data_IF_867497161615
#
_entry.id   IF_867497161615
#
_cell.length_a   1.000
_cell.length_b   1.000
_cell.length_c   1.000
_cell.angle_alpha   90.00
_cell.angle_beta   90.00
_cell.angle_gamma   90.00
#
_symmetry.space_group_name_H-M   'P 1'
#
loop_
_entity.id
_entity.type
_entity.pdbx_description
1 polymer ?
#
# COMPACT_ATOMS: atom_id res chain seq x y z
N UNK A 1 -2.39 -7.07 26.85
CA UNK A 1 -1.23 -7.25 25.83
C UNK A 1 -1.33 -8.48 25.09
N UNK A 2 -1.34 -7.92 23.95
CA UNK A 2 -1.37 -9.21 22.37
C UNK A 2 -0.27 -9.22 21.64
N UNK A 3 0.54 -10.03 21.37
CA UNK A 3 1.48 -10.21 20.29
C UNK A 3 1.18 -11.01 18.99
N UNK A 4 1.19 -10.13 17.89
CA UNK A 4 1.34 -10.73 16.71
C UNK A 4 2.94 -10.87 15.90
N UNK A 5 2.99 -12.20 15.40
CA UNK A 5 3.87 -12.23 14.52
C UNK A 5 4.29 -12.50 13.34
N UNK A 6 4.41 -11.70 12.09
CA UNK A 6 4.36 -11.92 11.46
C UNK A 6 5.77 -11.80 10.23
N UNK A 7 6.01 -11.36 9.12
CA UNK A 7 7.45 -11.22 8.31
C UNK A 7 7.37 -9.64 8.11
N UNK A 8 8.97 -9.48 8.36
CA UNK A 8 9.16 -8.20 8.29
C UNK A 8 9.62 -7.58 6.66
N UNK A 9 9.02 -6.47 6.47
CA UNK A 9 8.90 -6.19 4.82
C UNK A 9 9.48 -4.80 4.89
N UNK A 10 9.93 -4.37 5.90
CA UNK A 10 10.75 -2.56 6.00
C UNK A 10 11.29 -2.69 7.49
N UNK A 11 12.24 -2.78 7.66
CA UNK A 11 13.15 -2.72 9.09
C UNK A 11 12.45 -1.69 9.31
N UNK A 12 13.02 -1.41 10.64
CA UNK A 12 12.56 -0.37 11.88
C UNK A 12 11.29 -0.72 12.94
N UNK A 13 11.94 0.17 13.99
CA UNK A 13 11.01 0.15 15.50
C UNK A 13 10.08 1.24 16.01
N UNK A 14 8.96 1.45 16.48
CA UNK A 14 8.12 2.56 16.20
C UNK A 14 7.13 2.03 17.52
N UNK A 15 6.76 3.45 18.11
CA UNK A 15 5.74 2.96 19.05
C UNK A 15 4.69 4.06 18.83
N UNK A 16 3.00 4.02 18.41
CA UNK A 16 2.63 5.11 18.64
C UNK A 16 1.04 4.52 18.81
N UNK A 17 0.18 5.20 18.40
CA UNK A 17 -1.08 4.51 18.25
C UNK A 17 -1.81 3.75 17.01
N UNK A 18 -2.45 3.06 17.13
CA UNK A 18 -3.11 1.88 16.03
C UNK A 18 -4.33 2.87 15.34
N UNK A 19 -4.32 3.11 14.19
CA UNK A 19 -5.04 3.49 13.46
C UNK A 19 -5.38 2.41 12.27
N UNK A 20 -7.38 2.01 11.97
CA UNK A 20 -7.35 0.68 11.02
C UNK A 20 -7.62 1.31 9.79
N UNK A 21 -7.26 0.53 8.63
CA UNK A 21 -7.38 1.17 7.43
C UNK A 21 -9.16 -0.26 7.27
N UNK A 22 -10.15 -0.02 7.72
CA UNK A 22 -11.34 -0.58 7.36
C UNK A 22 -12.07 -0.62 6.41
N UNK A 23 -12.12 -1.03 5.67
CA UNK A 23 -12.90 -1.11 3.86
C UNK A 23 -14.02 -1.47 4.21
N UNK A 24 -14.40 -1.99 5.10
CA UNK A 24 -16.20 -1.96 5.17
C UNK A 24 -16.74 -3.27 4.36
N UNK A 25 -17.13 -4.04 5.11
CA UNK A 25 -17.92 -5.35 4.44
C UNK A 25 -19.04 -4.67 3.20
N UNK A 26 -18.59 -5.33 1.97
CA UNK A 26 -19.30 -5.45 0.30
C UNK A 26 -20.50 -6.03 1.12
N UNK A 27 -21.77 -5.84 0.74
CA UNK A 27 -22.95 -6.61 0.61
C UNK A 27 -24.60 -6.08 1.24
N UNK A 28 -24.72 -5.17 1.60
CA UNK A 28 -25.91 -4.01 1.25
C UNK A 28 -26.09 -3.41 0.35
N UNK A 29 -26.00 -3.91 -0.96
CA UNK A 29 -26.53 -2.87 -1.78
C UNK A 29 -28.04 -3.07 -2.49
N UNK A 30 -27.58 -1.40 -3.06
CA UNK A 30 -29.26 -1.17 -3.41
C UNK A 30 -30.04 -2.11 -3.70
N UNK A 31 -31.31 -2.40 -3.70
CA UNK A 31 -32.91 -2.97 -4.47
C UNK A 31 -32.50 -2.42 -5.70
N UNK A 32 -32.35 -3.26 -6.72
CA UNK A 32 -32.56 -2.78 -8.11
C UNK A 32 -33.97 -2.95 -8.98
N UNK A 33 -34.12 -2.33 -9.31
CA UNK A 33 -35.25 -1.77 -10.09
C UNK A 33 -35.58 -1.93 -11.32
N UNK A 34 -34.52 -1.54 -12.11
CA UNK A 34 -34.51 -1.01 -13.59
C UNK A 34 -33.17 -1.18 -14.45
N UNK A 35 -32.65 -2.37 -15.09
CA UNK A 35 -31.76 -2.83 -15.75
C UNK A 35 -30.88 -1.57 -17.01
N UNK A 36 -31.52 -0.69 -17.21
CA UNK A 36 -31.40 0.13 -17.81
C UNK A 36 -30.64 1.17 -17.05
N UNK A 37 -31.20 2.00 -16.03
CA UNK A 37 -31.19 2.33 -14.80
C UNK A 37 -29.81 2.45 -14.67
N UNK A 38 -29.84 0.88 -13.94
CA UNK A 38 -28.08 -0.14 -13.55
C UNK A 38 -27.08 0.24 -14.35
N UNK A 39 -27.12 0.16 -15.52
CA UNK A 39 -26.23 0.87 -16.79
C UNK A 39 -26.04 1.83 -17.14
N UNK A 40 -26.62 2.64 -16.61
CA UNK A 40 -26.08 4.59 -16.78
C UNK A 40 -25.62 4.64 -15.35
N UNK A 41 -26.10 4.03 -14.18
CA UNK A 41 -25.41 4.45 -13.27
C UNK A 41 -23.83 4.46 -13.37
N UNK A 42 -23.86 2.93 -13.52
CA UNK A 42 -22.39 1.97 -13.82
C UNK A 42 -21.45 2.90 -14.48
N UNK A 43 -21.86 3.33 -15.19
CA UNK A 43 -21.51 3.81 -17.06
C UNK A 43 -21.00 5.78 -15.92
N UNK A 44 -21.98 6.42 -15.50
CA UNK A 44 -21.35 7.45 -14.73
C UNK A 44 -20.56 6.94 -13.37
N UNK A 45 -20.44 6.30 -12.62
CA UNK A 45 -19.64 5.31 -12.02
C UNK A 45 -18.24 5.39 -12.62
N UNK A 46 -18.15 4.63 -13.40
CA UNK A 46 -16.61 4.60 -14.58
C UNK A 46 -16.34 5.62 -14.97
N UNK A 47 -17.11 6.41 -15.19
CA UNK A 47 -16.52 7.95 -15.33
C UNK A 47 -15.85 8.64 -14.39
N UNK A 48 -16.87 8.84 -13.11
CA UNK A 48 -16.25 9.64 -12.02
C UNK A 48 -14.72 8.55 -11.62
N UNK A 49 -14.83 7.11 -11.52
CA UNK A 49 -13.84 7.04 -11.15
C UNK A 49 -12.23 6.94 -11.85
N UNK A 50 -12.48 7.15 -13.78
CA UNK A 50 -11.42 7.56 -14.11
C UNK A 50 -10.90 8.79 -13.92
N UNK A 51 -12.04 9.83 -13.91
CA UNK A 51 -11.46 11.16 -13.49
C UNK A 51 -10.49 11.54 -12.14
N UNK A 52 -11.18 10.41 -11.04
CA UNK A 52 -10.09 10.46 -9.70
C UNK A 52 -8.98 9.27 -9.87
N UNK A 53 -8.69 8.46 -10.67
CA UNK A 53 -7.68 8.25 -11.48
C UNK A 53 -6.51 8.86 -11.59
N UNK A 54 -7.45 9.37 -12.74
CA UNK A 54 -6.20 10.54 -13.54
C UNK A 54 -5.62 11.77 -13.24
N UNK A 55 -6.39 12.69 -11.87
CA UNK A 55 -6.16 13.47 -11.06
C UNK A 55 -5.00 12.70 -9.70
N UNK A 56 -5.38 11.01 -9.61
CA UNK A 56 -4.37 10.83 -8.67
C UNK A 56 -2.42 10.02 -9.44
N UNK A 57 -2.84 9.79 -10.58
CA UNK A 57 -1.62 9.75 -11.71
C UNK A 57 -0.98 10.95 -12.07
N UNK A 58 -1.55 12.13 -12.13
CA UNK A 58 -0.75 13.12 -12.63
C UNK A 58 0.33 13.86 -11.11
N UNK A 59 -0.35 13.26 -9.50
CA UNK A 59 0.73 13.58 -8.79
C UNK A 59 1.49 12.29 -8.55
N UNK A 60 1.29 11.20 -8.91
CA UNK A 60 2.10 9.48 -8.97
C UNK A 60 3.48 10.15 -9.35
N UNK A 61 4.24 9.21 -9.01
CA UNK A 61 5.49 8.94 -9.94
C UNK A 61 5.94 7.08 -10.02
N UNK A 62 6.76 7.02 -10.83
CA UNK A 62 7.18 5.81 -11.41
C UNK A 62 6.43 4.87 -11.55
N UNK A 63 6.26 3.39 -10.42
CA UNK A 63 5.46 2.45 -10.21
C UNK A 63 4.03 2.89 -10.15
N UNK A 64 3.71 3.77 -8.83
CA UNK A 64 2.69 4.04 -8.50
C UNK A 64 1.91 4.79 -9.86
N UNK A 65 2.72 6.08 -10.39
CA UNK A 65 1.97 5.99 -12.13
C UNK A 65 1.54 4.70 -12.69
N UNK A 66 2.26 3.76 -12.77
CA UNK A 66 1.69 2.74 -13.71
C UNK A 66 0.68 1.88 -13.45
N UNK A 67 0.10 1.73 -11.78
CA UNK A 67 -1.22 1.22 -11.26
C UNK A 67 -1.77 2.01 -11.68
N UNK A 68 -1.92 3.44 -11.14
CA UNK A 68 -2.77 4.21 -11.80
C UNK A 68 -3.79 3.94 -12.98
N UNK A 69 -2.93 4.05 -14.06
CA UNK A 69 -2.61 3.67 -15.42
C UNK A 69 -3.52 2.63 -15.68
N UNK A 70 -2.95 1.35 -14.67
CA UNK A 70 -3.42 0.10 -15.45
C UNK A 70 -4.79 0.17 -14.91
N UNK A 71 -5.42 0.53 -13.61
CA UNK A 71 -6.60 0.86 -13.07
C UNK A 71 -7.39 1.56 -14.32
N UNK A 72 -6.66 2.40 -14.75
CA UNK A 72 -7.58 2.94 -16.07
C UNK A 72 -7.93 2.25 -17.02
N UNK A 73 -6.91 1.69 -17.56
CA UNK A 73 -6.91 0.74 -18.79
C UNK A 73 -8.09 -0.36 -18.27
N UNK A 74 -8.14 -0.98 -17.15
CA UNK A 74 -8.82 -2.27 -16.86
C UNK A 74 -10.82 -1.62 -16.99
N UNK A 75 -10.65 -0.42 -16.58
CA UNK A 75 -11.92 0.45 -16.61
C UNK A 75 -12.29 0.65 -18.18
N UNK A 76 -11.34 0.85 -19.01
CA UNK A 76 -11.32 1.23 -20.42
C UNK A 76 -11.41 -0.36 -21.10
N UNK A 77 -11.05 -1.68 -20.55
CA UNK A 77 -11.09 -2.81 -21.20
C UNK A 77 -12.39 -3.35 -21.84
N UNK A 78 -12.76 -3.70 -22.80
CA UNK A 78 -13.97 -4.10 -23.46
C UNK A 78 -14.35 -5.61 -22.60
N UNK A 79 -13.48 -6.23 -22.05
CA UNK A 79 -14.09 -7.64 -22.13
C UNK A 79 -14.58 -7.37 -21.00
N UNK A 80 -13.49 -6.93 -19.78
CA UNK A 80 -14.34 -6.20 -18.37
C UNK A 80 -15.73 -5.37 -17.99
N UNK A 81 -15.51 -4.39 -18.95
CA UNK A 81 -16.76 -3.46 -18.96
C UNK A 81 -17.68 -4.81 -19.48
N UNK A 82 -17.91 -5.32 -20.49
CA UNK A 82 -18.93 -6.04 -21.33
C UNK A 82 -19.74 -7.52 -20.33
N UNK A 83 -18.61 -7.88 -19.60
CA UNK A 83 -18.69 -8.96 -18.44
C UNK A 83 -19.55 -8.24 -17.33
N UNK A 84 -19.39 -7.07 -16.68
CA UNK A 84 -20.57 -6.23 -15.70
C UNK A 84 -21.76 -5.89 -16.71
N UNK A 85 -21.80 -5.28 -18.35
CA UNK A 85 -22.48 -5.43 -18.47
C UNK A 85 -23.69 -6.75 -19.10
N UNK A 86 -23.15 -7.47 -18.83
CA UNK A 86 -24.35 -8.83 -19.06
C UNK A 86 -24.58 -9.18 -17.87
N UNK A 87 -24.15 -8.99 -16.31
CA UNK A 87 -24.75 -9.12 -15.59
C UNK A 87 -25.78 -8.26 -15.26
N UNK A 88 -25.54 -7.02 -15.06
CA UNK A 88 -26.58 -5.69 -14.97
C UNK A 88 -27.56 -5.98 -16.05
N UNK A 89 -27.62 -6.72 -17.64
CA UNK A 89 -28.52 -7.05 -18.14
C UNK A 89 -29.33 -8.49 -17.54
N UNK A 90 -28.96 -9.14 -17.03
CA UNK A 90 -29.20 -10.71 -16.55
C UNK A 90 -30.18 -9.95 -14.93
N UNK A 91 -30.05 -8.64 -14.73
CA UNK A 91 -30.67 -8.25 -13.72
C UNK A 91 -29.80 -8.24 -12.38
N UNK A 92 -28.94 -8.13 -12.37
CA UNK A 92 -28.19 -7.77 -11.19
C UNK A 92 -27.64 -6.22 -11.14
N UNK A 93 -28.04 -5.97 -9.59
CA UNK A 93 -27.30 -4.41 -9.54
C UNK A 93 -25.54 -4.17 -10.10
N UNK A 94 -25.57 -2.67 -10.37
CA UNK A 94 -24.52 -2.66 -10.56
C UNK A 94 -23.18 -2.54 -9.79
N UNK A 95 -23.68 -2.30 -8.94
CA UNK A 95 -22.58 -3.02 -7.82
C UNK A 95 -22.28 -4.26 -7.39
N UNK A 96 -23.55 -5.38 -7.53
CA UNK A 96 -23.03 -6.50 -7.33
C UNK A 96 -22.25 -6.90 -8.64
N UNK A 97 -22.90 -6.42 -9.69
CA UNK A 97 -22.16 -6.83 -11.32
C UNK A 97 -20.56 -6.60 -11.04
N UNK A 98 -20.73 -5.71 -10.35
CA UNK A 98 -18.69 -5.00 -10.86
C UNK A 98 -18.27 -5.90 -9.78
N UNK A 99 -18.55 -6.59 -8.46
CA UNK A 99 -18.30 -7.29 -7.90
C UNK A 99 -17.99 -9.01 -7.84
N UNK A 100 -18.93 -9.08 -8.92
CA UNK A 100 -18.79 -10.55 -9.43
C UNK A 100 -18.02 -10.62 -10.77
N UNK A 101 -17.42 -9.41 -11.37
CA UNK A 101 -16.50 -8.98 -12.34
C UNK A 101 -15.12 -9.20 -11.74
N UNK A 102 -14.97 -8.89 -10.54
CA UNK A 102 -14.12 -8.15 -9.51
C UNK A 102 -13.69 -10.15 -9.51
N UNK A 103 -14.50 -10.51 -8.90
CA UNK A 103 -14.41 -11.88 -8.75
C UNK A 103 -13.67 -12.94 -9.37
N UNK A 104 -14.19 -12.53 -10.52
CA UNK A 104 -13.32 -13.63 -11.56
C UNK A 104 -11.86 -13.31 -12.46
N UNK A 105 -11.72 -11.54 -12.69
CA UNK A 105 -10.74 -11.45 -13.02
C UNK A 105 -9.47 -11.31 -12.02
N UNK A 106 -10.03 -10.66 -10.52
CA UNK A 106 -8.36 -11.26 -9.64
C UNK A 106 -8.29 -12.47 -9.68
N UNK A 107 -9.33 -13.35 -9.46
CA UNK A 107 -8.85 -14.99 -9.40
C UNK A 107 -8.19 -15.37 -10.92
N UNK A 108 -8.83 -15.08 -11.52
CA UNK A 108 -7.98 -15.25 -12.99
C UNK A 108 -6.05 -14.94 -12.69
N UNK A 109 -6.27 -14.22 -12.11
CA UNK A 109 -4.86 -13.03 -12.28
C UNK A 109 -4.11 -13.82 -10.84
N UNK A 110 -4.66 -14.43 -10.01
CA UNK A 110 -4.02 -15.08 -9.28
C UNK A 110 -3.94 -16.73 -9.18
N UNK A 111 -4.12 -17.29 -10.01
CA UNK A 111 -4.42 -17.96 -10.68
C UNK A 111 -2.76 -18.62 -11.64
N UNK A 112 -2.37 -17.50 -11.93
CA UNK A 112 -1.32 -17.69 -12.73
C UNK A 112 -0.21 -17.65 -12.31
N UNK A 113 0.88 -18.35 -12.92
CA UNK A 113 2.34 -18.75 -11.70
C UNK A 113 2.93 -17.57 -12.40
N UNK A 114 2.65 -16.32 -11.66
CA UNK A 114 3.82 -15.44 -11.92
C UNK A 114 3.31 -14.60 -10.82
N UNK A 115 4.31 -14.26 -9.64
CA UNK A 115 4.11 -13.70 -8.67
C UNK A 115 3.68 -12.05 -8.61
N UNK A 116 4.46 -11.89 -9.94
CA UNK A 116 3.87 -10.07 -9.73
C UNK A 116 2.83 -9.89 -10.77
N UNK A 117 2.42 -11.15 -11.38
CA UNK A 117 0.94 -10.43 -12.27
C UNK A 117 0.16 -11.33 -11.33
N UNK A 118 -0.11 -12.23 -10.16
CA UNK A 118 -0.71 -12.47 -9.14
C UNK A 118 -0.78 -11.20 -7.97
N UNK A 119 -0.06 -10.04 -8.33
CA UNK A 119 -0.01 -9.01 -6.83
C UNK A 119 -1.40 -7.97 -8.04
N UNK A 120 -1.30 -8.08 -8.91
CA UNK A 120 -1.99 -7.37 -10.17
C UNK A 120 -3.42 -7.55 -9.84
N UNK A 121 -4.22 -8.82 -9.07
CA UNK A 121 -5.21 -8.53 -8.59
C UNK A 121 -5.80 -7.88 -7.47
N UNK A 122 -4.58 -7.47 -6.53
CA UNK A 122 -5.24 -6.38 -5.89
C UNK A 122 -5.40 -5.09 -6.29
N UNK A 123 -4.74 -4.67 -7.67
CA UNK A 123 -4.90 -3.22 -8.61
C UNK A 123 -6.42 -3.53 -9.43
N UNK A 124 -6.74 -4.58 -9.18
CA UNK A 124 -8.66 -4.77 -9.85
C UNK A 124 -9.39 -4.97 -8.77
N UNK A 125 -8.83 -5.22 -7.61
CA UNK A 125 -9.63 -5.21 -6.31
C UNK A 125 -10.25 -3.81 -5.88
N UNK A 126 -8.95 -2.59 -5.92
CA UNK A 126 -8.86 -1.42 -5.70
C UNK A 126 -9.53 -0.69 -6.45
N UNK A 127 -9.72 -0.79 -7.63
CA UNK A 127 -10.49 -0.33 -8.84
C UNK A 127 -11.85 -0.45 -8.75
N UNK A 128 -12.65 -2.06 -8.78
CA UNK A 128 -13.71 -2.22 -8.34
C UNK A 128 -14.61 -1.83 -7.29
N UNK A 129 -13.89 -1.87 -5.87
CA UNK A 129 -13.90 -1.45 -4.89
C UNK A 129 -14.47 0.57 -5.14
N UNK A 130 -13.53 1.22 -5.73
CA UNK A 130 -13.82 2.42 -6.13
C UNK A 130 -15.18 2.82 -6.89
N UNK A 131 -15.31 1.83 -7.78
CA UNK A 131 -16.68 1.69 -8.77
C UNK A 131 -17.83 1.85 -7.67
N UNK A 132 -17.96 0.33 -7.31
CA UNK A 132 -18.73 -0.01 -5.85
C UNK A 132 -19.13 1.20 -4.92
N UNK A 133 -18.30 1.63 -4.61
CA UNK A 133 -18.69 3.02 -3.20
C UNK A 133 -19.11 4.28 -4.18
N UNK A 134 -18.31 4.15 -5.38
CA UNK A 134 -19.57 5.77 -6.05
C UNK A 134 -21.03 5.44 -6.44
N UNK A 135 -21.24 3.59 -6.70
CA UNK A 135 -22.25 3.39 -7.00
C UNK A 135 -23.28 3.46 -5.91
N UNK A 136 -23.43 2.89 -4.04
CA UNK A 136 -22.79 3.25 -3.18
C UNK A 136 -23.34 4.16 -2.52
N UNK A 137 -22.82 5.21 -3.50
CA UNK A 137 -22.94 6.60 -2.85
C UNK A 137 -22.13 6.56 -1.32
N UNK A 138 -21.73 5.66 -1.18
CA UNK A 138 -20.20 6.07 -0.10
C UNK A 138 -19.47 6.89 0.00
N UNK A 139 -19.18 8.09 0.23
CA UNK A 139 -17.69 8.85 0.59
C UNK A 139 -16.89 7.59 1.08
N UNK A 140 -15.95 8.21 -0.25
CA UNK A 140 -14.58 7.89 0.04
C UNK A 140 -14.09 8.00 1.46
N UNK A 141 -14.09 7.52 2.51
CA UNK A 141 -13.72 7.91 3.79
C UNK A 141 -11.80 7.91 3.50
N UNK A 142 -11.31 9.23 2.97
CA UNK A 142 -10.22 9.67 3.16
C UNK A 142 -9.72 9.66 4.32
N UNK A 143 -8.68 8.60 4.65
CA UNK A 143 -8.59 8.29 6.09
C UNK A 143 -7.92 9.88 6.69
N UNK A 144 -8.56 10.07 7.59
CA UNK A 144 -7.74 11.67 8.39
C UNK A 144 -6.97 11.25 9.30
N UNK A 145 -6.23 10.92 9.25
CA UNK A 145 -5.12 10.76 10.74
C UNK A 145 -4.48 12.11 11.25
N UNK A 146 -5.54 11.97 12.49
CA UNK A 146 -4.99 13.14 13.43
C UNK A 146 -3.89 13.16 14.24
N UNK A 147 -3.01 12.51 14.09
CA UNK A 147 -2.07 12.15 15.06
C UNK A 147 -0.90 11.27 13.85
N UNK A 148 0.17 11.28 14.20
CA UNK A 148 1.05 9.97 13.82
C UNK A 148 0.65 8.56 14.10
N UNK A 149 0.59 7.62 13.43
CA UNK A 149 -0.60 6.57 13.55
C UNK A 149 0.41 5.24 12.83
N UNK A 150 0.61 4.19 13.32
CA UNK A 150 0.41 2.81 13.05
C UNK A 150 -0.53 2.28 12.02
N UNK A 151 -0.33 2.62 11.23
CA UNK A 151 -2.12 1.85 10.49
C UNK A 151 -1.59 0.61 10.29
N UNK A 152 -3.15 -0.27 10.50
CA UNK A 152 -3.08 -1.90 10.39
C UNK A 152 -4.22 -1.82 9.21
N UNK A 153 -4.19 -3.00 8.73
CA UNK A 153 -5.78 -3.22 7.51
C UNK A 153 -5.29 -4.91 7.55
N UNK A 154 -6.14 -5.13 6.79
CA UNK A 154 -6.63 -6.74 6.54
C UNK A 154 -5.43 -6.81 5.35
N UNK A 155 -5.29 -5.66 4.28
CA UNK A 155 -4.74 -5.71 3.16
C UNK A 155 -4.86 -4.36 2.72
N UNK A 156 -3.72 -3.53 2.53
CA UNK A 156 -3.38 -2.53 2.04
C UNK A 156 -3.11 -2.24 0.33
N UNK A 157 -4.50 -1.33 0.20
CA UNK A 157 -4.75 -0.84 -1.33
C UNK A 157 -3.95 -0.11 -1.89
N UNK A 158 -3.58 0.52 -2.94
CA UNK A 158 -2.72 1.43 -3.43
C UNK A 158 -3.04 2.85 -3.19
N UNK A 159 -4.51 2.73 -3.16
CA UNK A 159 -5.40 3.77 -3.16
C UNK A 159 -5.58 4.47 -1.63
N UNK A 160 -5.26 3.15 -0.67
CA UNK A 160 -5.10 3.70 0.33
C UNK A 160 -4.01 4.76 0.87
N UNK A 161 -3.20 4.14 0.93
CA UNK A 161 -1.65 5.03 0.84
C UNK A 161 -1.17 6.80 -0.11
N UNK A 162 -1.46 6.34 -1.39
CA UNK A 162 -1.56 7.33 -2.12
C UNK A 162 -2.29 9.05 -1.32
N UNK A 163 -2.99 8.28 -0.73
CA UNK A 163 -4.27 9.27 -0.30
C UNK A 163 -3.63 10.46 1.28
N UNK A 164 -2.68 9.58 1.56
CA UNK A 164 -2.29 9.68 3.28
C UNK A 164 -0.94 10.78 2.97
N UNK A 165 -1.08 11.53 4.27
CA UNK A 165 0.02 12.75 4.50
C UNK A 165 1.42 11.50 5.17
N UNK A 166 2.43 11.29 4.38
CA UNK A 166 3.92 10.51 4.92
C UNK A 166 4.26 10.75 6.21
N UNK A 167 3.82 11.98 6.70
CA UNK A 167 4.42 12.02 8.48
C UNK A 167 3.40 11.97 9.25
N UNK A 168 2.30 11.40 8.64
CA UNK A 168 1.25 11.01 9.69
C UNK A 168 1.30 9.41 9.71
N UNK A 169 2.12 9.06 9.53
CA UNK A 169 2.19 7.20 9.20
C UNK A 169 3.75 6.92 9.81
N UNK A 170 3.55 5.94 10.59
CA UNK A 170 4.57 5.77 11.99
C UNK A 170 5.13 4.24 11.20
N UNK A 171 4.22 3.73 10.69
CA UNK A 171 4.54 2.24 10.11
C UNK A 171 3.39 1.47 9.67
N UNK A 172 3.63 0.15 8.88
CA UNK A 172 2.36 -0.77 8.52
C UNK A 172 2.37 -1.63 8.77
N UNK A 173 1.39 -2.16 9.13
CA UNK A 173 0.60 -3.71 9.51
C UNK A 173 0.19 -4.55 8.81
N UNK A 174 0.18 -5.64 8.58
CA UNK A 174 -1.44 -6.11 7.70
C UNK A 174 -1.16 -7.46 7.75
N UNK A 175 -2.34 -8.38 7.43
CA UNK A 175 -2.74 -9.15 7.69
C UNK A 175 -2.80 -10.35 6.20
N UNK A 176 -2.88 -9.83 5.25
CA UNK A 176 -2.92 -10.17 3.65
C UNK A 176 -1.81 -9.74 2.72
N UNK A 177 -1.37 -8.89 3.44
CA UNK A 177 -0.31 -8.68 2.32
C UNK A 177 1.06 -9.71 2.05
N UNK A 178 1.89 -9.69 1.17
CA UNK A 178 3.34 -9.86 1.04
C UNK A 178 4.08 -9.11 1.19
N UNK A 179 5.77 -9.70 1.24
CA UNK A 179 6.90 -8.77 1.29
C UNK A 179 7.15 -8.26 -0.23
N UNK A 180 6.56 -9.05 -1.75
CA UNK A 180 6.41 -8.30 -3.02
C UNK A 180 5.41 -7.55 -2.75
N UNK A 181 4.10 -7.17 -2.20
CA UNK A 181 3.11 -6.59 -2.07
C UNK A 181 3.28 -4.87 -2.20
N UNK A 182 2.30 -4.31 -3.07
CA UNK A 182 2.66 -2.33 -3.39
C UNK A 182 3.19 -2.04 -2.20
N UNK A 183 2.45 -2.55 -0.64
CA UNK A 183 2.32 -1.44 0.62
C UNK A 183 4.03 -1.92 1.03
N UNK A 184 4.10 -3.38 0.82
CA UNK A 184 6.12 -3.69 1.40
C UNK A 184 6.77 -3.00 0.46
N UNK A 185 6.77 -2.58 -0.70
CA UNK A 185 7.56 -1.52 -1.88
C UNK A 185 7.42 -0.35 -1.26
N UNK A 186 6.39 0.58 -1.17
CA UNK A 186 6.26 1.89 -0.43
C UNK A 186 6.66 1.98 0.79
N UNK A 187 6.39 0.62 2.00
CA UNK A 187 6.97 1.13 3.53
C UNK A 187 8.40 0.88 2.95
N UNK A 188 9.17 0.39 2.13
CA UNK A 188 10.29 0.37 2.05
C UNK A 188 11.38 1.66 1.27
N UNK A 189 10.36 2.02 0.60
CA UNK A 189 10.95 3.41 -0.19
C UNK A 189 10.63 4.78 0.81
N UNK A 190 9.75 4.48 1.16
CA UNK A 190 9.40 5.46 2.79
C UNK A 190 9.90 5.38 3.74
N UNK A 191 11.19 4.36 3.47
CA UNK A 191 11.51 4.26 5.01
C UNK A 191 11.05 4.56 6.55
N UNK A 192 9.86 3.54 6.19
CA UNK A 192 8.82 2.83 7.12
C UNK A 192 8.44 1.72 7.64
N UNK A 193 8.91 1.60 9.02
CA UNK A 193 8.63 0.07 9.35
C UNK A 193 7.19 -0.65 9.17
N UNK A 194 7.82 -2.22 8.64
CA UNK A 194 6.60 -2.93 8.22
C UNK A 194 6.73 -4.35 8.49
N UNK A 195 5.39 -4.36 9.21
CA UNK A 195 5.11 -5.87 9.38
C UNK A 195 3.98 -6.90 8.70
N UNK A 196 4.05 -7.59 7.89
CA UNK A 196 3.28 -8.31 7.46
C UNK A 196 2.49 -9.63 7.44
N UNK A 197 1.64 -10.57 7.16
CA UNK A 197 1.23 -11.52 7.54
C UNK A 197 0.88 -11.45 9.04
N UNK A 198 0.26 -10.87 9.35
CA UNK A 198 0.23 -10.84 10.81
C UNK A 198 -1.01 -11.63 11.70
N UNK A 199 -1.61 -12.53 10.34
CA UNK A 199 -2.74 -13.30 10.74
C UNK A 199 -4.22 -12.80 10.70
N UNK A 200 -5.33 -13.69 11.10
CA UNK A 200 -6.54 -12.90 11.40
C UNK A 200 -6.71 -12.47 12.33
N UNK A 201 -7.71 -11.39 12.35
CA UNK A 201 -8.70 -10.28 13.28
C UNK A 201 -7.34 -9.18 14.31
N UNK A 202 -5.91 -9.17 13.59
CA UNK A 202 -4.80 -7.90 14.06
C UNK A 202 -5.78 -6.67 14.15
N UNK A 203 -6.49 -6.26 12.86
CA UNK A 203 -6.76 -4.97 12.94
C UNK A 203 -8.31 -4.53 13.95
N UNK A 204 -8.76 -5.42 14.04
CA UNK A 204 -10.46 -5.32 15.20
C UNK A 204 -9.30 -5.14 16.17
N UNK A 205 -8.57 -5.85 16.50
CA UNK A 205 -7.94 -6.20 18.07
C UNK A 205 -6.70 -5.30 18.23
N UNK A 206 -6.64 -4.36 16.82
CA UNK A 206 -5.47 -3.35 17.23
C UNK A 206 -6.20 -2.53 17.29
N UNK A 207 -7.12 -1.63 16.71
CA UNK A 207 -7.83 -0.56 16.44
C UNK A 207 -8.12 0.40 17.30
N UNK A 208 -7.65 1.40 17.13
CA UNK A 208 -7.08 2.69 18.56
C UNK A 208 -6.30 2.82 19.22
N UNK A 209 -6.12 1.43 19.89
CA UNK A 209 -4.80 0.97 20.85
C UNK A 209 -3.30 1.96 20.48
N UNK A 210 -3.11 1.45 21.76
CA UNK A 210 -1.25 1.83 21.77
C UNK A 210 -0.55 0.73 21.31
N UNK A 211 0.53 0.70 20.54
CA UNK A 211 1.07 -0.47 19.91
C UNK A 211 2.75 -0.22 19.75
N UNK A 212 3.51 -1.01 19.49
CA UNK A 212 5.08 -1.56 19.21
C UNK A 212 4.90 -1.98 18.14
N UNK A 213 5.61 -1.64 17.10
CA UNK A 213 5.61 -2.39 15.84
C UNK A 213 6.89 -2.37 15.47
N UNK A 214 7.80 -4.05 15.82
CA UNK A 214 8.88 -4.06 15.33
C UNK A 214 9.51 -5.00 14.57
N UNK A 215 9.64 -4.75 13.78
CA UNK A 215 10.17 -5.19 12.33
C UNK A 215 11.67 -5.42 11.90
N UNK A 216 12.70 -5.53 13.22
CA UNK A 216 13.84 -5.54 13.70
C UNK A 216 14.10 -6.92 14.21
N UNK A 217 13.26 -7.69 13.82
CA UNK A 217 14.04 -8.94 13.98
C UNK A 217 14.94 -9.82 13.37
N UNK A 218 16.39 -10.90 14.26
CA UNK A 218 17.35 -11.21 13.49
C UNK A 218 16.84 -12.42 12.84
N UNK A 219 15.58 -13.12 12.85
CA UNK A 219 15.64 -13.70 11.90
C UNK A 219 14.64 -13.66 10.35
N UNK A 220 14.34 -12.19 10.32
CA UNK A 220 13.55 -11.49 9.25
C UNK A 220 11.98 -12.04 9.69
N UNK A 221 11.68 -11.90 10.33
CA UNK A 221 10.11 -11.98 11.63
C UNK A 221 10.21 -10.45 11.78
N UNK A 222 8.72 -9.86 12.30
CA UNK A 222 8.35 -8.73 12.98
C UNK A 222 7.31 -9.16 14.09
N UNK A 223 7.59 -7.90 14.85
CA UNK A 223 5.73 -8.06 15.66
C UNK A 223 5.05 -7.02 15.58
N UNK A 224 3.81 -7.19 16.22
CA UNK A 224 2.88 -5.88 16.76
C UNK A 224 2.15 -6.19 17.71
N UNK A 225 3.02 -5.53 18.79
CA UNK A 225 2.13 -5.55 20.42
C UNK A 225 1.61 -4.38 20.67
N UNK A 226 0.07 -5.47 21.12
CA UNK A 226 -0.71 -4.56 21.35
C UNK A 226 -0.89 -4.18 22.29
N UNK A 227 -1.43 -2.91 23.26
CA UNK A 227 -1.21 -2.83 24.92
C UNK A 227 -0.01 -3.37 25.71
N UNK A 228 1.11 -2.63 24.73
CA UNK A 228 2.30 -3.01 25.98
C UNK A 228 2.50 -2.70 27.41
N UNK A 229 3.02 -3.04 28.05
CA UNK A 229 3.39 -2.94 29.02
C UNK A 229 4.40 -2.08 29.39
N UNK A 230 5.01 -1.34 30.30
CA UNK A 230 6.60 -0.61 30.72
C UNK A 230 7.88 -1.43 30.06
N UNK A 231 7.84 -2.47 30.19
CA UNK A 231 9.11 -3.17 29.78
C UNK A 231 9.19 -3.34 28.78
N UNK A 232 8.03 -4.12 28.08
CA UNK A 232 7.80 -3.63 26.32
C UNK A 232 8.52 -2.38 25.74
N UNK A 233 7.37 -1.17 25.97
CA UNK A 233 8.07 0.05 26.25
C UNK A 233 9.26 0.42 26.08
N UNK A 234 10.15 0.17 27.65
CA UNK A 234 11.54 0.30 27.41
C UNK A 234 12.13 0.02 26.87
N UNK A 235 12.64 -1.35 26.32
CA UNK A 235 12.79 -2.17 25.59
C UNK A 235 12.98 -1.58 23.81
N UNK A 236 11.55 -1.55 23.45
CA UNK A 236 11.74 -1.07 22.29
C UNK A 236 11.89 0.75 22.06
N UNK A 237 12.29 1.67 23.25
CA UNK A 237 12.68 2.97 23.39
C UNK A 237 14.65 2.62 23.30
N UNK A 238 14.44 1.46 23.85
CA UNK A 238 16.36 1.18 23.51
C UNK A 238 16.67 0.92 22.36
N UNK A 239 16.03 -0.13 21.74
CA UNK A 239 15.95 -0.75 19.71
C UNK A 239 15.75 0.92 18.72
N UNK A 240 15.35 1.63 19.51
CA UNK A 240 14.52 3.07 18.52
C UNK A 240 15.97 3.84 18.41
N UNK A 241 16.63 3.78 20.30
CA UNK A 241 17.47 4.45 20.31
C UNK A 241 19.52 4.36 19.51
N UNK A 242 19.26 2.80 19.43
CA UNK A 242 20.22 2.22 19.05
C UNK A 242 20.20 2.22 17.09
N UNK A 243 19.25 2.06 16.85
CA UNK A 243 18.42 2.29 15.14
C UNK A 243 18.69 3.91 15.07
N UNK A 244 18.75 5.03 15.30
CA UNK A 244 19.10 6.21 15.44
C UNK A 244 20.20 6.48 15.60
N UNK A 245 21.04 5.92 16.67
CA UNK A 245 23.24 5.59 16.28
C UNK A 245 23.25 4.97 15.20
N UNK A 246 22.67 3.63 14.68
CA UNK A 246 23.46 3.40 13.78
C UNK A 246 22.98 3.71 12.26
N UNK A 247 22.04 4.41 12.40
CA UNK A 247 21.62 5.71 11.17
C UNK A 247 22.57 6.71 11.30
N UNK A 248 22.97 7.22 12.29
CA UNK A 248 24.23 8.23 11.86
C UNK A 248 25.54 7.76 11.56
N UNK A 249 25.75 6.87 12.09
CA UNK A 249 27.11 6.22 11.20
C UNK A 249 27.21 6.38 9.93
N UNK A 250 27.82 7.01 9.03
CA UNK A 250 28.07 6.90 7.86
C UNK A 250 29.11 5.64 7.74
N UNK A 251 28.58 4.34 6.84
CA UNK A 251 29.46 3.50 6.91
C UNK A 251 30.54 3.46 6.20
N UNK A 252 31.59 3.51 6.81
CA UNK A 252 32.83 4.20 6.53
C UNK A 252 33.66 3.62 5.35
N UNK A 253 32.94 2.16 5.19
CA UNK A 253 32.74 1.59 3.92
C UNK A 253 32.25 2.26 2.80
N UNK A 254 31.24 2.55 2.71
CA UNK A 254 29.98 3.57 1.80
C UNK A 254 31.15 4.50 1.41
N UNK A 255 32.29 5.51 1.76
CA UNK A 255 32.76 6.65 1.61
C UNK A 255 34.17 6.02 0.23
N UNK A 256 34.40 4.35 0.48
CA UNK A 256 35.34 3.82 0.02
C UNK A 256 35.44 4.06 -1.63
N UNK A 257 36.32 4.02 -2.62
CA UNK A 257 35.80 3.82 -4.60
C UNK A 257 35.94 2.36 -4.54
N UNK A 258 34.77 2.21 -5.21
CA UNK A 258 34.67 0.57 -5.09
C UNK A 258 35.53 0.34 -6.50
N UNK A 259 36.59 -0.71 -5.90
CA UNK A 259 37.62 -1.41 -6.77
C UNK A 259 37.32 -2.60 -7.03
N UNK A 260 37.64 -3.69 -8.48
CA UNK A 260 37.80 -4.76 -8.56
C UNK A 260 39.19 -5.13 -8.03
N UNK A 261 39.06 -6.35 -8.15
CA UNK A 261 40.23 -7.13 -7.67
C UNK A 261 41.32 -6.95 -8.07
N UNK A 262 41.46 -6.55 -9.29
CA UNK A 262 42.45 -5.72 -10.08
C UNK A 262 43.00 -4.78 -10.12
N UNK A 263 41.95 -3.84 -9.33
CA UNK A 263 42.50 -2.20 -8.87
C UNK A 263 41.50 -1.17 -9.76
N UNK A 264 41.03 -2.02 -10.82
CA UNK A 264 39.95 -0.97 -11.54
C UNK A 264 39.04 -0.11 -11.08
N UNK A 265 38.56 0.99 -10.94
CA UNK A 265 37.91 1.48 -10.08
C UNK A 265 36.61 1.84 -10.83
N UNK A 266 35.09 1.10 -10.22
CA UNK A 266 34.22 1.32 -10.98
C UNK A 266 33.14 2.22 -10.19
N UNK A 267 31.83 2.74 -11.05
CA UNK A 267 30.92 3.32 -9.91
C UNK A 267 29.82 2.27 -10.17
N UNK A 268 29.33 2.16 -8.54
CA UNK A 268 28.02 1.57 -8.27
C UNK A 268 26.75 2.48 -8.50
N UNK A 269 25.86 2.27 -9.37
CA UNK A 269 24.78 3.30 -9.15
C UNK A 269 23.59 2.39 -8.54
N UNK A 270 23.16 3.00 -7.73
CA UNK A 270 21.92 2.59 -6.98
C UNK A 270 20.45 3.20 -7.99
N UNK A 271 19.63 2.60 -8.53
CA UNK A 271 18.18 2.96 -8.70
C UNK A 271 17.49 3.20 -7.43
N UNK A 272 17.19 4.69 -7.11
CA UNK A 272 16.47 4.69 -6.18
C UNK A 272 15.42 5.59 -6.61
N UNK A 273 14.45 5.13 -6.38
CA UNK A 273 12.78 5.35 -6.56
C UNK A 273 12.63 6.88 -5.10
N UNK A 274 12.65 8.18 -5.41
CA UNK A 274 12.23 8.92 -5.14
C UNK A 274 11.59 9.39 -4.76
N UNK A 275 10.79 8.69 -3.75
CA UNK A 275 9.24 8.96 -3.61
C UNK A 275 9.12 10.56 -2.54
N UNK A 276 9.27 11.53 -3.31
CA UNK A 276 8.76 13.16 -2.37
C UNK A 276 9.78 13.71 -1.60
N UNK A 277 10.76 13.83 -2.63
CA UNK A 277 12.31 14.49 -2.23
C UNK A 277 11.77 16.22 -2.30
N UNK A 278 11.22 16.43 -1.63
CA UNK A 278 11.64 18.22 -0.64
C UNK A 278 12.42 17.59 0.19
N UNK A 279 13.66 18.33 -0.03
CA UNK A 279 15.25 18.08 1.02
C UNK A 279 15.25 16.56 1.30
N UNK A 280 16.12 15.85 0.59
CA UNK A 280 17.27 14.94 0.97
C UNK A 280 18.00 15.19 0.97
N UNK A 281 18.95 16.46 0.76
CA UNK A 281 20.51 16.64 0.68
C UNK A 281 21.41 15.14 1.07
N UNK A 282 22.17 14.77 -0.11
CA UNK A 282 22.76 13.61 -0.03
C UNK A 282 23.63 13.74 0.80
N UNK A 283 24.24 12.82 2.29
CA UNK A 283 25.18 12.79 2.81
C UNK A 283 26.45 13.62 2.70
N UNK A 284 26.76 14.00 1.65
CA UNK A 284 28.35 14.45 0.68
C UNK A 284 28.14 15.63 0.13
N UNK A 285 27.05 16.65 0.46
CA UNK A 285 26.39 17.99 -0.46
C UNK A 285 26.12 18.14 -1.87
N UNK A 286 26.80 16.86 -2.54
CA UNK A 286 26.68 16.65 -4.09
C UNK A 286 25.04 16.33 -4.38
N UNK A 287 25.01 18.03 -5.42
CA UNK A 287 23.91 18.01 -6.28
C UNK A 287 23.69 17.00 -6.79
N UNK A 288 22.82 15.97 -7.79
CA UNK A 288 22.58 15.36 -8.56
C UNK A 288 22.82 15.87 -9.89
N UNK A 289 23.68 15.12 -11.16
CA UNK A 289 23.46 15.28 -12.04
C UNK A 289 22.40 16.06 -12.96
N UNK A 290 22.17 16.98 -13.75
CA UNK A 290 21.43 17.31 -14.49
C UNK A 290 21.49 16.05 -15.67
N UNK A 291 19.97 15.04 -15.79
CA UNK A 291 20.34 14.51 -16.69
C UNK A 291 20.05 15.04 -17.86
N UNK A 292 21.10 15.25 -18.88
CA UNK A 292 20.53 15.91 -19.64
C UNK A 292 19.70 14.71 -20.37
N UNK A 293 19.25 15.11 -21.34
CA UNK A 293 18.20 14.66 -22.51
C UNK A 293 18.83 13.97 -23.89
N UNK A 294 18.92 12.67 -23.94
CA UNK A 294 19.95 12.31 -24.84
C UNK A 294 18.61 11.47 -25.61
#
# INVERSE_FOLDING_TARGET
>A
MHTFTGVSASPGVVIGPVEQIDHGTTGLHRIVCDPFRERALYDVAVVLAKDELRRLSQRAKGPDADILLFQIALLEDESFTNEIGDYIAAGAGGAAAVERAEQIFARRLRDVDDEYIRERSVDVCDVCRRVVDILDGRPRRRLHLKRPSILVADRFFPSDLFSLDRRMILGLASNQDSTISHAAIMARSMGLPAVLQLGDGVAALAAGKRAILDANLEDGTGSLIVDPDGAHIAQADCKIALNRLHGSVADPVAAQPCLTRDGTAFRLLTMTNLYGTEDKALPDGGRLPELSEG
#
